data_IF_718441124512
#
_entry.id   IF_718441124512
#
_cell.length_a   1.000
_cell.length_b   1.000
_cell.length_c   1.000
_cell.angle_alpha   90.00
_cell.angle_beta   90.00
_cell.angle_gamma   90.00
#
_symmetry.space_group_name_H-M   'P 1'
#
loop_
_entity.id
_entity.type
_entity.pdbx_description
1 polymer ?
#
# COMPACT_ATOMS: atom_id res chain seq x y z
N UNK A 1 -13.67 -15.37 -0.29
CA UNK A 1 -12.88 -15.60 -1.08
C UNK A 1 -12.90 -17.17 -0.63
N UNK A 2 -12.37 -17.73 0.19
CA UNK A 2 -12.19 -19.12 0.89
C UNK A 2 -12.94 -19.93 0.45
N UNK A 3 -14.60 -19.65 0.09
CA UNK A 3 -15.44 -20.44 0.17
C UNK A 3 -15.31 -20.70 -1.76
N UNK A 4 -14.94 -19.70 -2.12
CA UNK A 4 -15.19 -20.08 -3.59
C UNK A 4 -13.52 -20.74 -4.29
N UNK A 5 -12.52 -20.98 -3.43
CA UNK A 5 -11.36 -21.56 -3.61
C UNK A 5 -11.58 -22.67 -3.37
N UNK A 6 -12.28 -23.43 -1.96
CA UNK A 6 -12.94 -24.18 -1.43
C UNK A 6 -13.62 -25.33 -2.71
N UNK A 7 -14.48 -24.61 -3.34
CA UNK A 7 -15.10 -25.19 -4.39
C UNK A 7 -14.99 -25.56 -5.62
N UNK A 8 -13.72 -24.75 -6.17
CA UNK A 8 -12.91 -24.95 -7.21
C UNK A 8 -12.13 -26.70 -6.93
N UNK A 9 -11.21 -26.73 -7.80
CA UNK A 9 -10.42 -28.26 -8.19
C UNK A 9 -9.10 -27.98 -7.63
N UNK A 10 -9.22 -26.31 -6.86
CA UNK A 10 -7.50 -25.69 -6.66
C UNK A 10 -7.36 -26.76 -5.03
N UNK A 11 -6.15 -27.02 -5.14
CA UNK A 11 -5.42 -27.55 -3.71
C UNK A 11 -5.13 -26.23 -2.71
N UNK A 12 -5.90 -26.43 -1.77
CA UNK A 12 -6.53 -26.09 -0.58
C UNK A 12 -5.12 -26.41 0.64
N UNK A 13 -4.31 -26.13 1.18
CA UNK A 13 -3.38 -26.80 1.86
C UNK A 13 -3.52 -26.08 3.16
N UNK A 14 -3.81 -25.08 3.06
CA UNK A 14 -3.72 -24.27 4.45
C UNK A 14 -4.41 -22.71 4.61
N UNK A 15 -4.92 -22.24 5.58
CA UNK A 15 -5.65 -20.88 5.32
C UNK A 15 -5.43 -20.41 6.54
N UNK A 16 -5.24 -19.03 6.67
CA UNK A 16 -4.90 -18.13 7.60
C UNK A 16 -3.90 -18.96 8.97
N UNK A 17 -3.11 -19.66 8.31
CA UNK A 17 -2.23 -20.06 8.98
C UNK A 17 -0.75 -18.94 10.05
N UNK A 18 -0.99 -19.24 11.07
CA UNK A 18 0.77 -18.14 11.90
C UNK A 18 1.75 -18.70 11.21
N UNK A 19 2.21 -17.67 11.18
CA UNK A 19 4.13 -18.12 10.53
C UNK A 19 4.69 -17.05 11.34
N UNK A 20 5.93 -17.38 11.52
CA UNK A 20 7.27 -17.05 12.47
C UNK A 20 8.45 -16.92 10.92
N UNK A 21 9.32 -15.76 10.96
CA UNK A 21 10.53 -16.04 10.32
C UNK A 21 11.41 -15.06 11.48
N UNK A 22 12.57 -15.51 11.36
CA UNK A 22 13.26 -14.87 12.47
C UNK A 22 14.80 -14.19 11.95
N UNK A 23 14.29 -12.69 11.63
CA UNK A 23 15.56 -11.71 10.92
C UNK A 23 16.37 -11.76 12.16
N UNK A 24 17.80 -11.02 11.81
CA UNK A 24 18.84 -10.97 12.34
C UNK A 24 18.23 -9.93 13.84
N UNK A 25 17.50 -8.85 13.73
CA UNK A 25 17.34 -8.16 14.83
C UNK A 25 16.38 -8.13 15.77
N UNK A 26 15.42 -8.72 14.92
CA UNK A 26 13.67 -9.27 15.56
C UNK A 26 13.31 -10.61 14.76
N UNK A 27 12.12 -11.18 15.54
CA UNK A 27 11.49 -12.05 15.39
C UNK A 27 10.33 -11.67 14.58
N UNK A 28 9.69 -11.60 13.34
CA UNK A 28 8.29 -11.58 12.54
C UNK A 28 7.51 -12.30 12.95
N UNK A 29 6.44 -12.10 13.57
CA UNK A 29 5.10 -12.97 13.43
C UNK A 29 4.48 -12.49 12.74
N UNK A 30 3.38 -13.44 11.76
CA UNK A 30 2.19 -12.80 11.00
C UNK A 30 1.01 -14.27 10.78
N UNK A 31 -0.02 -13.77 10.15
CA UNK A 31 -0.97 -14.68 9.31
C UNK A 31 -0.96 -14.80 8.14
N UNK A 32 -0.52 -15.83 7.12
CA UNK A 32 -0.62 -15.62 5.84
C UNK A 32 -2.32 -15.85 5.44
N UNK A 33 -2.58 -15.82 4.55
CA UNK A 33 -3.70 -15.79 3.83
C UNK A 33 -4.12 -17.27 3.58
N UNK A 34 -3.16 -17.73 2.45
CA UNK A 34 -3.55 -18.97 2.00
C UNK A 34 -2.63 -19.50 1.53
N UNK A 35 -2.87 -21.26 1.26
CA UNK A 35 -1.54 -21.91 0.53
C UNK A 35 -2.08 -22.85 -0.65
N UNK A 36 -2.18 -22.35 -1.59
CA UNK A 36 -2.09 -22.82 -2.88
C UNK A 36 -1.30 -23.73 -4.06
N UNK A 37 -1.78 -25.29 -4.11
CA UNK A 37 -0.93 -25.68 -4.82
C UNK A 37 0.74 -25.87 -4.30
N UNK A 38 1.07 -25.56 -3.13
CA UNK A 38 2.32 -25.54 -2.89
C UNK A 38 3.16 -24.38 -2.69
N UNK A 39 2.03 -23.20 -3.04
CA UNK A 39 2.83 -21.81 -3.01
C UNK A 39 1.78 -20.78 -1.86
N UNK A 40 2.68 -19.31 -1.82
CA UNK A 40 2.03 -19.03 -0.40
C UNK A 40 1.32 -17.51 -1.30
N UNK A 41 -0.19 -17.51 -1.52
CA UNK A 41 -1.13 -16.18 -1.95
C UNK A 41 -1.75 -15.74 -0.44
N UNK A 42 -1.65 -14.76 -1.14
CA UNK A 42 -1.68 -13.02 -0.43
C UNK A 42 -3.13 -12.91 -0.81
N UNK A 43 -4.31 -12.35 -0.57
CA UNK A 43 -5.82 -11.89 -1.16
C UNK A 43 -5.81 -10.61 -0.52
N UNK A 44 -5.99 -9.80 -1.65
CA UNK A 44 -5.96 -8.24 -1.02
C UNK A 44 -7.71 -7.98 -2.03
N UNK A 45 -7.96 -7.14 -1.55
CA UNK A 45 -9.40 -6.36 -1.71
C UNK A 45 -9.10 -4.79 -2.32
N UNK A 46 -9.51 -4.69 -3.75
CA UNK A 46 -8.91 -3.48 -4.48
C UNK A 46 -9.89 -2.34 -4.36
N UNK A 47 -9.60 -1.27 -4.94
CA UNK A 47 -10.80 -0.46 -5.84
C UNK A 47 -10.86 -0.73 -7.18
N UNK A 48 -11.62 -0.20 -7.92
CA UNK A 48 -11.87 -0.32 -9.19
C UNK A 48 -10.47 0.09 -10.03
N UNK A 49 -10.53 1.02 -9.62
CA UNK A 49 -8.92 1.80 -10.06
C UNK A 49 -7.58 0.95 -10.12
N UNK A 50 -6.88 0.30 -8.90
CA UNK A 50 -6.38 -0.66 -8.45
C UNK A 50 -6.41 -2.02 -9.02
N UNK A 51 -8.00 -2.33 -8.99
CA UNK A 51 -7.61 -4.11 -9.54
C UNK A 51 -7.86 -4.06 -11.10
N UNK A 52 -7.95 -2.68 -11.67
CA UNK A 52 -7.75 -2.81 -13.12
C UNK A 52 -6.33 -2.24 -13.78
N UNK A 53 -5.90 -1.79 -12.74
CA UNK A 53 -4.92 -0.94 -13.06
C UNK A 53 -3.17 -1.13 -12.34
N UNK A 54 -3.43 -1.65 -11.55
CA UNK A 54 -2.12 -2.29 -10.70
C UNK A 54 -1.86 -4.01 -10.47
N UNK A 55 -3.02 -4.77 -10.22
CA UNK A 55 -3.26 -6.23 -10.39
C UNK A 55 -3.49 -6.98 -11.44
N UNK A 56 -4.66 -6.62 -12.41
CA UNK A 56 -4.92 -7.62 -13.12
C UNK A 56 -4.98 -6.28 -14.61
N UNK A 57 -6.08 -6.82 -15.33
CA UNK A 57 -6.47 -6.51 -17.09
C UNK A 57 -4.89 -6.20 -17.80
N UNK A 58 -4.73 -5.71 -18.56
CA UNK A 58 -4.20 -5.29 -20.03
C UNK A 58 -2.60 -4.67 -19.46
N UNK A 59 -2.99 -3.51 -18.18
CA UNK A 59 -1.95 -2.64 -17.67
C UNK A 59 -1.58 -3.26 -16.17
N UNK A 60 -2.08 -4.09 -15.56
CA UNK A 60 -1.56 -4.55 -14.54
C UNK A 60 -0.32 -5.70 -14.48
N UNK A 61 -0.64 -6.34 -13.26
CA UNK A 61 0.57 -7.51 -13.18
C UNK A 61 1.70 -7.44 -12.43
N UNK A 62 2.19 -8.18 -11.76
CA UNK A 62 3.42 -8.28 -10.58
C UNK A 62 4.35 -7.11 -11.15
N UNK A 63 4.89 -6.82 -12.27
CA UNK A 63 5.29 -6.22 -12.54
C UNK A 63 4.89 -4.67 -12.26
N UNK A 64 3.82 -4.17 -12.36
CA UNK A 64 3.19 -3.10 -11.64
C UNK A 64 3.42 -3.34 -10.43
N UNK A 65 2.99 -3.86 -9.72
CA UNK A 65 2.93 -3.82 -8.46
C UNK A 65 3.82 -3.34 -7.63
N UNK A 66 5.21 -4.24 -8.34
CA UNK A 66 6.69 -3.65 -7.98
C UNK A 66 7.29 -2.46 -8.15
N UNK A 67 6.50 -1.60 -9.67
CA UNK A 67 6.91 -0.28 -9.71
C UNK A 67 6.76 0.66 -8.69
N UNK A 68 5.63 0.56 -8.36
CA UNK A 68 4.58 1.05 -7.09
C UNK A 68 4.28 0.79 -6.13
N UNK A 69 5.03 -0.48 -5.35
CA UNK A 69 4.88 -1.05 -4.04
C UNK A 69 4.86 0.15 -3.05
N UNK A 70 4.10 0.91 -2.71
CA UNK A 70 3.79 1.78 -1.54
C UNK A 70 3.05 1.23 -0.35
N UNK A 71 2.26 0.10 -0.51
CA UNK A 71 2.06 -0.62 0.58
C UNK A 71 3.13 -1.94 1.20
N UNK A 72 4.35 -2.33 0.59
CA UNK A 72 5.19 -3.42 1.03
C UNK A 72 4.26 -4.96 0.51
N UNK A 73 3.69 -4.77 -0.84
CA UNK A 73 3.11 -6.39 -0.79
C UNK A 73 3.76 -7.30 -1.20
N UNK A 74 4.96 -6.68 -2.23
CA UNK A 74 6.34 -8.05 -2.11
C UNK A 74 6.76 -7.98 -1.03
N UNK A 75 7.16 -7.33 -0.13
CA UNK A 75 7.35 -7.67 1.07
C UNK A 75 6.64 -8.44 1.75
N UNK A 76 5.52 -8.81 2.19
CA UNK A 76 4.24 -9.04 3.12
C UNK A 76 4.36 -10.74 2.18
N UNK A 77 4.81 -10.55 1.03
CA UNK A 77 4.49 -12.30 0.21
C UNK A 77 5.42 -12.86 0.55
N UNK A 78 6.76 -12.56 0.19
CA UNK A 78 7.84 -12.72 0.25
C UNK A 78 8.34 -13.09 1.71
N UNK A 79 7.85 -12.50 2.80
CA UNK A 79 8.40 -12.74 4.57
C UNK A 79 7.40 -13.94 4.58
N UNK A 80 6.13 -13.91 4.21
CA UNK A 80 5.17 -15.46 4.44
C UNK A 80 5.70 -16.59 3.59
N UNK A 81 6.28 -16.36 2.25
CA UNK A 81 6.80 -17.46 1.63
C UNK A 81 8.37 -18.20 2.05
N UNK A 82 9.12 -17.01 3.16
CA UNK A 82 10.57 -17.72 3.39
C UNK A 82 10.26 -18.30 4.60
N UNK A 83 9.30 -17.79 5.70
CA UNK A 83 8.56 -17.93 6.89
C UNK A 83 8.44 -19.83 6.65
N UNK A 84 7.71 -19.89 5.56
CA UNK A 84 6.96 -21.11 5.16
C UNK A 84 7.79 -22.33 4.19
N UNK A 85 9.18 -21.88 3.85
CA UNK A 85 9.64 -22.35 2.92
C UNK A 85 9.16 -23.31 1.30
N UNK A 86 8.42 -21.86 0.93
CA UNK A 86 8.04 -22.27 -0.67
C UNK A 86 7.53 -20.41 -0.99
N UNK A 87 7.32 -20.99 -2.50
CA UNK A 87 7.55 -19.99 -3.53
C UNK A 87 6.13 -19.17 -3.29
N UNK A 88 6.17 -17.53 -3.49
CA UNK A 88 5.21 -16.95 -3.48
C UNK A 88 4.23 -16.97 -4.86
N UNK A 89 3.52 -17.43 -4.77
CA UNK A 89 2.31 -17.57 -5.71
C UNK A 89 1.83 -16.40 -6.55
N UNK A 90 1.49 -15.42 -5.90
CA UNK A 90 1.10 -13.72 -5.70
C UNK A 90 -0.26 -13.57 -5.51
N UNK A 91 -0.77 -12.63 -5.92
CA UNK A 91 -1.98 -12.08 -4.96
C UNK A 91 -3.51 -13.00 -5.65
N UNK A 92 -4.65 -12.99 -4.90
CA UNK A 92 -5.56 -13.35 -5.45
C UNK A 92 -6.87 -11.71 -5.22
N UNK A 93 -7.25 -11.14 -6.39
CA UNK A 93 -7.70 -9.88 -5.62
C UNK A 93 -8.77 -9.74 -6.05
N UNK A 94 -9.78 -8.87 -5.60
CA UNK A 94 -10.84 -9.20 -5.20
C UNK A 94 -11.06 -7.44 -5.52
N UNK A 95 -12.40 -7.28 -6.58
CA UNK A 95 -12.61 -5.47 -6.69
C UNK A 95 -13.94 -5.32 -5.75
N UNK A 96 -13.58 -4.23 -5.16
CA UNK A 96 -14.66 -4.06 -3.60
C UNK A 96 -15.78 -3.72 -4.30
N UNK A 97 -16.06 -2.78 -5.60
CA UNK A 97 -17.28 -2.55 -6.32
C UNK A 97 -17.96 -3.58 -7.13
N UNK A 98 -17.39 -4.45 -7.70
CA UNK A 98 -18.17 -5.50 -8.79
C UNK A 98 -17.93 -6.52 -7.87
N UNK A 99 -17.28 -6.93 -6.95
CA UNK A 99 -17.05 -8.61 -7.00
C UNK A 99 -16.24 -8.95 -7.55
N UNK A 100 -15.62 -8.88 -9.17
CA UNK A 100 -15.04 -9.26 -9.70
C UNK A 100 -13.49 -9.77 -9.21
N UNK A 101 -12.87 -10.92 -9.71
CA UNK A 101 -11.89 -11.70 -9.21
C UNK A 101 -10.34 -11.41 -10.65
N UNK A 102 -9.72 -11.33 -10.17
CA UNK A 102 -8.13 -11.40 -10.39
C UNK A 102 -7.35 -11.98 -10.24
N UNK A 103 -6.44 -12.88 -10.81
CA UNK A 103 -5.30 -13.35 -10.25
C UNK A 103 -3.90 -12.63 -10.80
N UNK A 104 -2.70 -12.36 -9.98
CA UNK A 104 -1.66 -11.85 -10.17
C UNK A 104 -0.69 -12.44 -10.12
N UNK A 105 -0.27 -13.23 -10.52
CA UNK A 105 1.16 -14.53 -10.61
C UNK A 105 2.33 -13.80 -10.20
N UNK A 106 3.19 -14.15 -9.51
CA UNK A 106 4.85 -13.98 -9.00
C UNK A 106 5.32 -14.66 -10.24
N UNK A 107 6.42 -13.82 -10.44
CA UNK A 107 6.93 -15.06 -11.69
C UNK A 107 7.91 -16.06 -11.02
N UNK A 108 8.03 -17.30 -11.67
CA UNK A 108 8.78 -18.50 -11.60
C UNK A 108 10.19 -17.96 -11.09
N UNK A 109 10.93 -17.72 -11.63
CA UNK A 109 12.44 -17.15 -10.72
C UNK A 109 12.23 -15.51 -9.68
N UNK A 110 12.19 -16.37 -8.62
CA UNK A 110 11.53 -14.80 -7.84
C UNK A 110 13.53 -14.77 -6.78
N UNK A 111 14.43 -15.62 -6.22
CA UNK A 111 14.89 -15.82 -5.82
C UNK A 111 15.66 -13.71 -5.65
N UNK A 112 16.02 -13.22 -6.76
CA UNK A 112 16.41 -11.99 -6.84
C UNK A 112 15.62 -10.88 -5.94
N UNK A 113 14.26 -10.67 -6.49
CA UNK A 113 13.26 -10.14 -5.75
C UNK A 113 12.87 -10.74 -4.18
N UNK A 114 13.08 -11.97 -4.16
CA UNK A 114 12.66 -12.35 -2.46
C UNK A 114 14.16 -11.96 -1.53
N UNK A 115 15.26 -11.95 -2.22
CA UNK A 115 16.99 -11.25 -1.42
C UNK A 115 16.95 -9.79 -0.93
N UNK A 116 16.33 -9.19 -2.16
CA UNK A 116 15.90 -7.76 -2.20
C UNK A 116 14.67 -7.45 -1.19
N UNK A 117 13.60 -8.18 -1.01
CA UNK A 117 12.49 -7.70 0.18
C UNK A 117 13.03 -8.19 1.81
N UNK A 118 13.98 -9.43 1.38
CA UNK A 118 14.34 -9.57 3.07
C UNK A 118 15.70 -8.46 3.09
N UNK A 119 16.22 -8.25 2.57
CA UNK A 119 17.18 -7.36 3.05
C UNK A 119 16.53 -5.85 3.28
N UNK A 120 15.69 -5.41 2.74
CA UNK A 120 14.53 -4.35 2.99
C UNK A 120 14.43 -4.66 4.75
N UNK A 121 13.52 -5.59 4.65
CA UNK A 121 12.94 -5.88 5.71
C UNK A 121 13.53 -6.02 7.12
N UNK A 122 15.09 -6.35 6.68
CA UNK A 122 15.92 -6.91 7.54
C UNK A 122 16.52 -5.15 8.37
N UNK A 123 16.74 -4.07 7.35
CA UNK A 123 16.61 -2.50 7.15
C UNK A 123 15.82 -1.96 8.44
N UNK A 124 14.82 -2.10 7.89
CA UNK A 124 13.15 -1.73 8.60
C UNK A 124 13.43 -2.23 9.97
N UNK A 125 13.51 -4.08 10.23
CA UNK A 125 13.94 -3.84 11.66
C UNK A 125 14.69 -3.88 12.78
N UNK A 126 16.08 -3.81 11.85
CA UNK A 126 17.03 -2.92 12.63
C UNK A 126 16.89 -1.25 13.06
N UNK A 127 15.95 -0.56 12.18
CA UNK A 127 16.02 0.76 12.17
C UNK A 127 14.96 0.62 13.31
N UNK A 128 13.68 -0.05 13.50
CA UNK A 128 12.47 -0.26 14.51
C UNK A 128 13.06 -0.45 15.96
N UNK A 129 13.89 -1.46 15.93
CA UNK A 129 14.73 -1.71 17.23
C UNK A 129 15.70 -1.15 17.94
N UNK A 130 16.27 -0.18 16.76
CA UNK A 130 17.71 0.75 17.19
C UNK A 130 17.22 1.71 18.74
N UNK A 131 15.61 1.74 19.18
CA UNK A 131 15.85 2.28 19.95
C UNK A 131 15.79 3.90 20.40
N UNK A 132 15.75 4.71 18.56
CA UNK A 132 16.01 5.86 18.27
C UNK A 132 15.51 6.47 17.63
N UNK A 133 14.55 8.00 17.97
CA UNK A 133 13.61 8.56 16.72
C UNK A 133 13.57 8.21 15.74
N UNK A 134 12.50 7.62 15.24
CA UNK A 134 12.65 7.28 13.42
C UNK A 134 12.69 9.13 12.85
N UNK A 135 13.20 8.60 11.25
CA UNK A 135 13.47 10.36 11.17
C UNK A 135 11.88 10.09 9.71
N UNK A 136 11.20 11.21 9.41
CA UNK A 136 10.51 11.21 8.82
C UNK A 136 10.96 10.95 7.48
N UNK A 137 10.25 9.95 6.79
CA UNK A 137 10.72 9.31 5.42
C UNK A 137 10.35 9.88 4.07
N UNK A 138 8.96 10.59 4.49
CA UNK A 138 8.63 11.23 2.96
C UNK A 138 7.83 12.66 3.70
N UNK A 139 8.53 13.54 2.81
CA UNK A 139 8.35 14.85 2.61
C UNK A 139 6.71 15.10 2.60
N UNK A 140 6.21 15.73 3.20
CA UNK A 140 5.18 16.91 2.80
C UNK A 140 4.89 17.29 1.52
N UNK A 141 4.08 17.60 0.50
CA UNK A 141 3.85 18.08 -0.64
C UNK A 141 2.69 19.48 -1.27
N UNK A 142 3.08 20.38 -1.59
CA UNK A 142 2.59 21.38 -2.05
C UNK A 142 1.04 21.26 -2.83
N UNK A 143 -0.24 21.70 -1.84
CA UNK A 143 -1.44 21.50 -2.54
C UNK A 143 -2.16 21.88 -3.68
N UNK A 144 -1.45 21.76 -4.38
CA UNK A 144 -2.14 22.43 -5.98
C UNK A 144 -3.47 21.95 -6.49
N UNK A 145 -4.13 22.99 -7.48
CA UNK A 145 -5.25 22.46 -8.08
C UNK A 145 -5.22 23.23 -9.66
N UNK A 146 -5.97 22.38 -10.32
CA UNK A 146 -5.73 23.03 -12.18
C UNK A 146 -7.16 23.92 -12.33
N UNK A 147 -7.27 24.73 -12.72
CA UNK A 147 -7.99 25.91 -13.25
C UNK A 147 -8.95 25.05 -14.22
N UNK A 148 -9.93 25.06 -14.18
CA UNK A 148 -11.41 24.59 -15.14
C UNK A 148 -11.37 25.19 -15.96
N UNK A 149 -11.89 26.20 -15.69
CA UNK A 149 -12.56 27.20 -16.63
C UNK A 149 -12.19 28.78 -16.58
N UNK A 150 -12.14 29.64 -17.35
CA UNK A 150 -11.80 30.56 -17.99
C UNK A 150 -10.68 31.00 -18.40
N UNK A 151 -10.06 32.42 -18.07
CA UNK A 151 -9.00 32.53 -19.23
C UNK A 151 -7.45 31.91 -18.86
N UNK A 152 -7.90 31.06 -16.91
CA UNK A 152 -6.50 30.62 -16.96
C UNK A 152 -6.65 29.29 -16.77
N UNK A 153 -8.04 28.40 -17.44
CA UNK A 153 -7.94 26.93 -18.00
C UNK A 153 -6.75 26.45 -17.99
N UNK A 154 -6.46 25.47 -17.16
CA UNK A 154 -5.40 24.56 -16.88
C UNK A 154 -4.28 24.82 -16.41
N UNK A 155 -3.95 26.14 -16.05
CA UNK A 155 -3.18 26.66 -15.17
C UNK A 155 -3.31 25.56 -14.20
N UNK A 156 -1.52 25.36 -12.92
CA UNK A 156 -1.85 24.99 -11.96
C UNK A 156 -1.53 25.87 -10.81
N UNK A 157 -1.91 25.89 -10.09
CA UNK A 157 -2.13 27.47 -8.85
C UNK A 157 -2.18 26.81 -7.70
N UNK A 158 -1.03 26.78 -6.83
CA UNK A 158 -0.66 26.36 -5.45
C UNK A 158 -1.15 27.03 -4.73
N UNK A 159 -2.28 26.21 -3.58
CA UNK A 159 -3.28 27.02 -2.52
C UNK A 159 -2.20 27.53 -1.47
N UNK A 160 -1.09 27.14 -0.93
CA UNK A 160 0.00 27.56 -0.24
C UNK A 160 -0.41 26.72 1.34
N UNK A 161 -1.37 25.54 0.99
CA UNK A 161 -1.38 24.67 1.99
C UNK A 161 -0.48 23.91 1.62
N UNK A 162 0.10 22.52 2.54
CA UNK A 162 0.72 21.51 2.81
C UNK A 162 -0.01 20.28 2.87
N UNK A 163 -0.05 19.36 1.97
CA UNK A 163 -0.68 17.55 2.18
C UNK A 163 0.33 16.96 2.75
N UNK A 164 0.06 16.24 3.99
CA UNK A 164 0.41 15.24 4.22
C UNK A 164 0.75 13.81 3.18
N UNK A 165 2.22 13.51 2.92
CA UNK A 165 2.21 12.29 2.28
C UNK A 165 1.43 11.05 2.37
N UNK A 166 0.73 10.10 1.25
CA UNK A 166 -0.37 9.52 0.90
C UNK A 166 0.27 7.91 2.07
N UNK A 167 1.27 7.45 2.03
CA UNK A 167 1.87 6.69 3.03
C UNK A 167 1.40 7.56 4.33
N UNK A 168 2.31 8.54 5.08
CA UNK A 168 2.08 8.69 6.18
C UNK A 168 0.62 9.26 6.53
N UNK A 169 -0.17 9.84 5.46
CA UNK A 169 -1.85 9.87 6.41
C UNK A 169 -2.65 8.13 6.97
N UNK A 170 -1.79 7.15 6.27
CA UNK A 170 -2.33 5.71 7.19
C UNK A 170 -1.18 5.48 8.57
N UNK A 171 -0.28 6.16 8.91
CA UNK A 171 0.56 5.75 9.70
C UNK A 171 0.19 6.04 11.00
N UNK A 172 0.42 5.25 12.30
CA UNK A 172 -0.13 5.77 13.55
C UNK A 172 0.94 6.68 14.29
N UNK A 173 1.63 6.33 13.92
CA UNK A 173 2.96 7.53 14.61
C UNK A 173 3.19 8.92 13.59
N UNK A 174 1.97 9.50 12.62
CA UNK A 174 1.58 10.52 11.74
C UNK A 174 2.25 11.59 12.60
N UNK A 175 0.90 11.61 13.81
CA UNK A 175 1.14 12.83 14.88
C UNK A 175 2.28 12.93 15.31
N UNK A 176 3.79 12.08 15.54
CA UNK A 176 5.25 12.16 15.92
C UNK A 176 6.02 13.00 15.14
N UNK A 177 5.41 12.49 13.82
CA UNK A 177 6.67 13.11 12.75
C UNK A 177 5.63 14.58 12.67
N UNK A 178 4.49 14.67 12.82
CA UNK A 178 3.67 15.41 12.44
C UNK A 178 2.55 15.97 13.42
N UNK A 179 2.91 16.72 14.34
CA UNK A 179 2.39 17.11 15.49
C UNK A 179 1.16 17.95 15.34
N UNK A 180 1.62 18.59 14.46
CA UNK A 180 0.30 20.43 14.14
C UNK A 180 -0.50 19.46 12.58
N UNK A 181 -0.13 18.44 12.52
CA UNK A 181 -0.67 18.10 11.37
C UNK A 181 -2.62 17.83 11.55
N UNK A 182 -3.79 18.20 10.64
CA UNK A 182 -4.90 18.18 10.78
C UNK A 182 -5.40 17.21 9.36
N UNK A 183 -6.69 17.02 9.52
CA UNK A 183 -7.48 16.23 8.91
C UNK A 183 -8.91 17.26 8.64
N UNK A 184 -8.53 17.92 7.00
CA UNK A 184 -9.68 18.79 6.66
C UNK A 184 -9.99 18.00 5.51
N UNK A 185 -11.42 18.82 4.64
CA UNK A 185 -11.93 18.43 3.48
C UNK A 185 -10.85 19.27 2.50
N UNK A 186 -10.41 18.61 1.55
CA UNK A 186 -9.65 18.97 0.45
C UNK A 186 -10.39 20.71 0.11
N UNK A 187 -9.25 21.57 0.11
CA UNK A 187 -9.99 22.55 -0.20
C UNK A 187 -9.54 23.36 -1.48
N UNK A 188 -8.70 22.82 -2.10
CA UNK A 188 -8.50 22.91 -4.14
C UNK A 188 -9.12 21.85 -4.40
N UNK A 189 -10.48 21.54 -4.13
CA UNK A 189 -10.87 21.21 -5.91
C UNK A 189 -12.54 21.40 -5.45
N UNK A 190 -13.25 21.42 -6.47
CA UNK A 190 -14.64 21.65 -6.86
C UNK A 190 -15.69 20.80 -6.57
N UNK A 191 -15.12 19.64 -6.39
CA UNK A 191 -15.88 18.68 -6.14
C UNK A 191 -17.34 18.66 -5.21
N UNK A 192 -18.17 18.57 -5.11
CA UNK A 192 -19.27 18.12 -4.52
C UNK A 192 -19.09 17.50 -3.09
N UNK A 193 -18.45 16.72 -3.41
CA UNK A 193 -17.90 15.47 -1.96
C UNK A 193 -16.08 15.87 -1.67
N UNK A 194 -16.49 16.63 -1.31
CA UNK A 194 -14.52 16.91 -1.16
C UNK A 194 -13.82 15.79 -0.13
N UNK A 195 -12.73 15.15 -0.59
CA UNK A 195 -12.27 14.35 -0.01
C UNK A 195 -11.07 14.97 1.56
N UNK A 196 -11.26 13.92 2.70
CA UNK A 196 -10.84 14.21 3.97
C UNK A 196 -9.67 13.88 3.54
N UNK A 197 -8.70 14.69 4.13
CA UNK A 197 -7.34 14.48 3.64
C UNK A 197 -6.25 14.71 4.66
N UNK A 198 -5.39 14.63 5.22
CA UNK A 198 -4.39 15.49 6.22
C UNK A 198 -3.43 16.23 5.61
N UNK A 199 -3.26 17.31 6.51
CA UNK A 199 -2.75 18.52 5.91
C UNK A 199 -1.72 18.45 7.01
N UNK A 200 -0.17 18.74 6.91
CA UNK A 200 0.99 19.53 8.15
C UNK A 200 1.02 20.89 8.12
N UNK A 201 0.14 21.90 7.19
CA UNK A 201 0.15 23.01 7.25
C UNK A 201 -1.15 23.79 6.55
N UNK A 202 -1.83 24.19 7.27
CA UNK A 202 -3.39 25.10 6.58
C UNK A 202 -2.56 26.65 6.60
N UNK A 203 -2.87 26.77 5.10
CA UNK A 203 -3.28 28.21 5.25
C UNK A 203 -4.40 28.80 6.17
N UNK A 204 -4.21 29.57 6.98
CA UNK A 204 -5.47 30.35 7.75
C UNK A 204 -5.70 31.45 6.65
N UNK A 205 -7.17 31.26 6.17
CA UNK A 205 -7.76 32.21 5.40
C UNK A 205 -7.89 33.56 6.24
N UNK A 206 -7.15 34.25 5.99
CA UNK A 206 -8.31 36.06 6.14
C UNK A 206 -9.50 36.00 5.93
N UNK A 207 -10.28 35.90 6.93
CA UNK A 207 -11.48 36.24 6.92
C UNK A 207 -11.52 37.90 6.41
N UNK A 208 -11.71 38.01 5.28
CA UNK A 208 -12.24 39.80 5.35
C UNK A 208 -13.53 39.64 5.29
N UNK A 209 -13.19 40.27 6.75
CA UNK A 209 -14.40 41.05 7.01
C UNK A 209 -15.32 41.73 6.67
#
# INVERSE_FOLDING_TARGET
AMVILKSSEVNVESEQEKVSLDLKSCKLDGTLDVVIDGKVWDIKSASPYAFSKKFGGEFGGYNKVKEDDAFGYLMQGYLYSKAKNMDFGGWIVIDKASGEWAVCEAPDYQEEDSDEELEKAEKNAKTMTANKPLKKEFADREETFRVQYGKRKGEIIATGNRLMHTICSYCDYKKQCWPSAEQHRRVGTQATQRPIIWYTKLKKREVEV
#
